data_IF_435045501825
#
_entry.id   IF_435045501825
#
_cell.length_a   1.000
_cell.length_b   1.000
_cell.length_c   1.000
_cell.angle_alpha   90.00
_cell.angle_beta   90.00
_cell.angle_gamma   90.00
#
_symmetry.space_group_name_H-M   'P 1'
#
loop_
_entity.id
_entity.type
_entity.pdbx_description
1 polymer ?
#
# COMPACT_ATOMS: atom_id res chain seq x y z
N UNK A 1 -11.31 40.91 30.18
CA UNK A 1 -11.00 41.73 31.87
C UNK A 1 -9.57 41.12 32.37
N UNK A 2 -8.48 41.68 32.75
CA UNK A 2 -7.41 40.91 32.57
C UNK A 2 -6.86 39.87 34.20
N UNK A 3 -6.51 39.09 34.49
CA UNK A 3 -6.46 38.42 35.69
C UNK A 3 -4.76 39.26 36.11
N UNK A 4 -4.64 39.66 37.03
CA UNK A 4 -3.38 40.47 38.24
C UNK A 4 -3.02 39.63 39.33
N UNK A 5 -1.75 39.58 39.32
CA UNK A 5 -0.87 39.08 40.40
C UNK A 5 -0.93 40.07 40.96
N UNK A 6 -0.97 40.70 42.62
CA UNK A 6 -0.66 41.59 43.08
C UNK A 6 -0.12 41.31 44.86
N UNK A 7 0.57 41.93 45.32
CA UNK A 7 1.53 42.19 46.22
C UNK A 7 1.50 43.63 47.08
N UNK A 8 0.81 43.26 48.12
CA UNK A 8 0.20 44.43 48.86
C UNK A 8 0.91 44.51 50.61
N UNK A 9 1.51 45.53 50.51
CA UNK A 9 2.00 46.06 51.11
C UNK A 9 1.08 47.04 52.79
N UNK A 10 1.04 47.07 53.89
CA UNK A 10 0.12 47.88 54.40
C UNK A 10 1.48 48.82 55.27
N UNK A 11 1.03 50.04 55.55
CA UNK A 11 1.98 51.32 55.84
C UNK A 11 1.11 51.25 57.03
N UNK A 12 1.33 51.29 57.98
CA UNK A 12 0.48 51.65 59.73
C UNK A 12 1.62 52.62 60.13
N UNK A 13 1.05 53.53 60.99
CA UNK A 13 1.32 54.59 61.95
C UNK A 13 1.88 53.86 63.56
N UNK A 14 2.50 54.67 63.96
CA UNK A 14 2.87 54.59 65.24
C UNK A 14 2.39 53.70 66.36
N UNK A 15 1.28 53.89 66.13
CA UNK A 15 0.08 53.31 67.21
C UNK A 15 -0.74 52.11 66.67
N UNK A 16 0.20 51.48 65.37
CA UNK A 16 -0.30 50.39 64.60
C UNK A 16 -1.53 50.38 63.64
N UNK A 17 -2.02 51.91 63.55
CA UNK A 17 -2.87 52.06 62.56
C UNK A 17 -2.82 52.06 61.53
N UNK A 18 -3.68 51.19 60.30
CA UNK A 18 -3.53 50.96 59.33
C UNK A 18 -3.94 52.58 58.16
N UNK A 19 -2.97 53.59 57.77
CA UNK A 19 -3.39 54.05 57.26
C UNK A 19 -2.97 54.57 55.68
N UNK A 20 -2.20 53.77 54.83
CA UNK A 20 -1.90 53.26 53.40
C UNK A 20 -1.71 52.00 52.83
N UNK A 21 -1.24 51.37 51.97
CA UNK A 21 -0.72 50.68 51.25
C UNK A 21 -0.22 50.77 50.06
N UNK A 22 1.07 49.99 50.10
CA UNK A 22 2.10 50.09 48.47
C UNK A 22 1.57 48.81 47.73
N UNK A 23 0.85 49.12 46.43
CA UNK A 23 0.80 47.56 46.27
C UNK A 23 1.26 47.83 44.52
N UNK A 24 1.83 46.41 44.44
CA UNK A 24 2.21 45.78 42.56
C UNK A 24 1.90 45.04 42.40
N UNK A 25 1.14 45.20 41.20
CA UNK A 25 0.72 44.45 40.46
C UNK A 25 0.79 43.66 38.73
N UNK A 26 1.39 42.87 38.81
CA UNK A 26 1.80 42.33 37.43
C UNK A 26 0.26 41.33 36.32
N UNK A 27 1.04 41.66 35.40
CA UNK A 27 -0.35 40.99 34.38
C UNK A 27 0.23 39.50 34.31
N UNK A 28 -0.57 38.52 34.58
CA UNK A 28 -0.67 36.69 34.04
C UNK A 28 -1.39 36.82 32.22
N UNK A 29 -1.88 37.43 32.07
CA UNK A 29 -2.23 37.02 30.50
C UNK A 29 -1.22 36.39 29.56
N UNK A 30 0.08 36.75 29.75
CA UNK A 30 0.84 36.08 29.05
C UNK A 30 1.35 34.32 29.33
N UNK A 31 1.25 34.01 30.54
CA UNK A 31 1.48 33.08 31.27
C UNK A 31 0.08 31.99 31.05
N UNK A 32 -0.94 32.78 31.20
CA UNK A 32 -2.45 32.03 30.68
C UNK A 32 -2.24 31.50 29.11
N UNK A 33 -1.94 32.68 28.41
CA UNK A 33 -1.90 31.69 26.92
C UNK A 33 -0.55 31.37 26.52
N UNK A 34 0.61 31.01 27.22
CA UNK A 34 1.96 30.27 27.22
C UNK A 34 1.49 28.51 27.22
N UNK A 35 0.37 28.73 28.51
CA UNK A 35 0.18 27.37 29.43
C UNK A 35 -0.90 27.08 28.38
N UNK A 36 -1.75 27.71 28.29
CA UNK A 36 -2.77 27.32 26.40
C UNK A 36 -2.22 26.85 25.55
N UNK A 37 -1.42 27.42 25.12
CA UNK A 37 -0.24 26.64 23.65
C UNK A 37 0.41 25.38 24.21
N UNK A 38 0.52 25.18 25.35
CA UNK A 38 1.75 24.35 25.59
C UNK A 38 0.79 23.11 25.79
N UNK A 39 -0.45 23.15 26.27
CA UNK A 39 -1.21 22.18 26.28
C UNK A 39 -1.93 21.81 24.99
N UNK A 40 -1.93 22.97 23.93
CA UNK A 40 -2.14 22.68 22.51
C UNK A 40 -1.37 21.82 21.77
N UNK A 41 0.03 22.06 22.13
CA UNK A 41 1.09 21.35 21.99
C UNK A 41 1.31 19.94 22.35
N UNK A 42 0.94 19.71 23.60
CA UNK A 42 1.20 18.40 24.52
C UNK A 42 0.02 17.90 23.80
N UNK A 43 -1.22 18.13 23.30
CA UNK A 43 -2.55 17.20 22.43
C UNK A 43 -2.14 16.99 21.66
N UNK A 44 -1.88 17.90 21.01
CA UNK A 44 -1.17 17.70 18.95
C UNK A 44 0.12 16.60 18.91
N UNK A 45 0.95 16.57 19.76
CA UNK A 45 1.65 15.73 20.13
C UNK A 45 1.47 14.05 20.60
N UNK A 46 0.54 14.20 21.35
CA UNK A 46 -0.27 12.99 21.61
C UNK A 46 -0.48 12.46 20.18
N UNK A 47 -1.66 13.05 19.63
CA UNK A 47 -2.14 12.90 18.36
C UNK A 47 -1.57 12.61 17.13
N UNK A 48 -0.61 13.67 16.94
CA UNK A 48 0.52 12.50 16.21
C UNK A 48 1.14 11.71 16.24
N UNK A 49 1.88 11.09 17.54
CA UNK A 49 2.21 10.08 17.68
C UNK A 49 1.53 8.58 17.65
N UNK A 50 0.28 8.89 17.87
CA UNK A 50 -0.92 7.74 17.54
C UNK A 50 -1.09 7.76 16.50
N UNK A 51 -0.81 9.08 15.46
CA UNK A 51 -1.15 8.47 13.95
C UNK A 51 0.32 8.04 13.18
N UNK A 52 1.29 8.55 13.96
CA UNK A 52 2.31 7.80 13.18
C UNK A 52 2.79 6.29 13.44
N UNK A 53 2.16 5.50 14.80
CA UNK A 53 2.09 4.37 15.23
C UNK A 53 0.90 3.46 14.25
N UNK A 54 -0.04 4.94 13.86
CA UNK A 54 -0.85 4.14 12.87
C UNK A 54 -0.42 3.27 11.39
N UNK A 55 0.32 4.83 11.30
CA UNK A 55 1.45 4.58 9.67
C UNK A 55 1.76 3.22 9.46
N UNK A 56 2.89 3.49 10.80
CA UNK A 56 3.71 2.53 10.89
C UNK A 56 3.38 0.64 10.78
N UNK A 57 2.29 0.76 11.22
CA UNK A 57 1.58 -0.42 11.59
C UNK A 57 0.59 -0.95 10.23
N UNK A 58 0.17 0.18 9.07
CA UNK A 58 -0.18 0.11 8.00
C UNK A 58 1.22 0.15 7.08
N UNK A 59 1.73 0.55 6.89
CA UNK A 59 3.13 0.41 6.73
C UNK A 59 3.87 -1.16 6.24
N UNK A 60 3.83 -1.79 7.96
CA UNK A 60 4.42 -3.34 7.81
C UNK A 60 3.38 -4.09 7.06
N UNK A 61 1.55 -4.03 7.36
CA UNK A 61 0.74 -5.17 6.78
C UNK A 61 0.98 -4.68 5.04
N UNK A 62 1.21 -3.59 4.34
CA UNK A 62 1.41 -3.09 2.78
C UNK A 62 2.38 -4.00 2.39
N UNK A 63 3.37 -4.06 3.21
CA UNK A 63 4.51 -4.79 2.92
C UNK A 63 4.08 -6.42 2.98
N UNK A 64 3.95 -6.94 3.48
CA UNK A 64 3.44 -7.90 3.39
C UNK A 64 2.63 -8.58 2.86
N UNK A 65 1.67 -7.99 2.90
CA UNK A 65 0.70 -8.11 1.57
C UNK A 65 1.36 -7.82 0.15
N UNK A 66 1.78 -6.80 0.00
CA UNK A 66 2.65 -6.31 -0.99
C UNK A 66 4.04 -8.33 -1.74
N UNK A 67 4.52 -8.56 -0.38
CA UNK A 67 5.12 -9.92 -0.24
C UNK A 67 4.32 -11.21 -1.20
N UNK A 68 3.10 -11.29 -0.56
CA UNK A 68 2.14 -12.67 -0.75
C UNK A 68 1.57 -12.00 -1.91
N UNK A 69 1.48 -11.09 -2.06
CA UNK A 69 1.06 -10.66 -3.86
C UNK A 69 1.91 -11.04 -4.89
N UNK A 70 3.27 -10.95 -4.44
CA UNK A 70 4.25 -11.43 -5.63
C UNK A 70 4.47 -12.65 -5.29
N UNK A 71 4.34 -13.48 -4.58
CA UNK A 71 4.34 -14.83 -4.50
C UNK A 71 3.14 -15.57 -5.60
N UNK A 72 2.01 -14.95 -5.03
CA UNK A 72 0.91 -15.02 -5.93
C UNK A 72 0.56 -15.14 -7.18
N UNK A 73 1.48 -13.99 -7.76
CA UNK A 73 1.86 -13.63 -8.94
C UNK A 73 3.20 -14.71 -9.87
N UNK A 74 4.41 -14.84 -9.35
CA UNK A 74 4.77 -16.01 -9.62
C UNK A 74 4.16 -17.17 -9.87
N UNK A 75 3.58 -18.07 -9.02
CA UNK A 75 2.16 -18.79 -8.73
C UNK A 75 1.75 -19.20 -9.92
N UNK A 76 0.96 -17.78 -10.58
CA UNK A 76 0.17 -17.66 -11.49
C UNK A 76 1.08 -18.03 -12.75
N UNK A 77 2.89 -17.24 -12.78
CA UNK A 77 2.91 -17.12 -13.80
C UNK A 77 3.52 -18.85 -14.24
N UNK A 78 3.69 -19.32 -13.66
CA UNK A 78 4.09 -20.97 -13.12
C UNK A 78 2.79 -22.21 -14.04
N UNK A 79 1.84 -21.41 -13.54
CA UNK A 79 0.60 -22.13 -14.30
C UNK A 79 0.20 -21.90 -15.32
N UNK A 80 0.46 -20.53 -15.51
CA UNK A 80 0.39 -20.18 -17.08
C UNK A 80 0.89 -21.12 -18.24
N UNK A 81 2.30 -21.22 -18.05
CA UNK A 81 3.24 -22.06 -18.73
C UNK A 81 2.85 -23.64 -18.73
N UNK A 82 2.62 -24.04 -17.56
CA UNK A 82 2.19 -25.47 -17.63
C UNK A 82 0.91 -25.73 -18.37
N UNK A 83 -0.11 -24.73 -18.81
CA UNK A 83 -1.01 -24.41 -19.77
C UNK A 83 -0.45 -24.26 -20.97
N UNK A 84 0.31 -23.83 -21.53
CA UNK A 84 0.83 -23.29 -22.73
C UNK A 84 1.60 -24.92 -22.61
N UNK A 85 1.94 -25.73 -22.56
CA UNK A 85 2.70 -26.47 -22.70
C UNK A 85 1.57 -27.62 -22.95
N UNK A 86 0.16 -27.83 -22.50
CA UNK A 86 -0.68 -28.36 -22.54
C UNK A 86 -1.13 -28.14 -24.10
N UNK A 87 -1.43 -26.83 -24.22
CA UNK A 87 -1.83 -25.96 -25.21
C UNK A 87 -0.79 -26.49 -26.78
N UNK A 88 0.17 -26.73 -26.51
CA UNK A 88 1.18 -27.14 -27.67
C UNK A 88 0.98 -28.72 -27.66
N UNK A 89 0.83 -29.59 -26.60
CA UNK A 89 0.56 -31.05 -26.95
C UNK A 89 -0.69 -31.01 -27.92
N UNK A 90 -1.70 -30.00 -27.49
CA UNK A 90 -3.06 -30.23 -28.46
C UNK A 90 -3.59 -30.00 -29.45
N UNK A 91 -2.00 -28.97 -29.75
CA UNK A 91 -1.53 -28.51 -30.93
C UNK A 91 -0.88 -29.28 -31.76
N UNK A 92 -0.08 -30.45 -31.47
CA UNK A 92 0.73 -31.35 -31.62
C UNK A 92 -0.55 -32.60 -32.71
N UNK A 93 -1.74 -32.94 -31.34
CA UNK A 93 -2.54 -33.89 -31.25
C UNK A 93 -2.76 -33.34 -32.48
N UNK A 94 -3.63 -31.90 -32.93
CA UNK A 94 -4.61 -31.36 -33.68
C UNK A 94 -3.46 -31.45 -35.40
N UNK A 95 -2.67 -31.33 -35.13
CA UNK A 95 -1.81 -31.41 -36.66
C UNK A 95 -1.31 -32.83 -36.90
N UNK A 96 -1.68 -33.96 -36.07
CA UNK A 96 -1.46 -35.18 -36.55
C UNK A 96 -2.62 -35.81 -36.69
N UNK A 97 -3.57 -35.36 -36.13
CA UNK A 97 -5.51 -35.39 -36.70
C UNK A 97 -5.30 -35.18 -37.77
N UNK A 98 -5.03 -33.85 -38.08
CA UNK A 98 -4.90 -33.36 -39.50
C UNK A 98 -4.42 -34.20 -40.99
N UNK A 99 -3.36 -34.48 -40.53
CA UNK A 99 -2.63 -35.28 -41.78
C UNK A 99 -3.17 -37.16 -41.44
N UNK A 100 -3.57 -37.22 -40.82
CA UNK A 100 -4.55 -39.09 -40.70
C UNK A 100 -5.33 -38.71 -41.33
N UNK A 101 -6.40 -37.72 -41.24
CA UNK A 101 -7.70 -37.11 -42.00
C UNK A 101 -7.37 -36.70 -43.50
N UNK A 102 -6.18 -36.37 -43.82
CA UNK A 102 -5.66 -35.93 -45.39
C UNK A 102 -5.66 -37.69 -45.61
N UNK A 103 -4.65 -38.50 -45.03
CA UNK A 103 -4.11 -40.02 -45.68
C UNK A 103 -5.73 -40.68 -45.71
N UNK A 104 -6.61 -40.28 -45.30
CA UNK A 104 -8.13 -41.09 -44.93
C UNK A 104 -8.45 -40.42 -46.20
N UNK A 105 -8.85 -38.99 -46.65
CA UNK A 105 -9.38 -38.61 -47.58
C UNK A 105 -9.10 -39.23 -49.29
N UNK A 106 -7.44 -39.24 -48.87
CA UNK A 106 -7.01 -40.21 -50.46
C UNK A 106 -7.13 -40.98 -50.25
N UNK A 107 -7.15 -41.95 -49.62
CA UNK A 107 -7.24 -43.49 -49.51
C UNK A 107 -8.80 -43.23 -49.83
N UNK A 108 -9.83 -42.98 -49.45
CA UNK A 108 -11.43 -42.83 -49.97
C UNK A 108 -11.35 -42.47 -51.15
N UNK A 109 -10.68 -41.36 -51.93
CA UNK A 109 -10.80 -41.23 -53.55
C UNK A 109 -9.89 -42.29 -54.09
N UNK A 110 -9.36 -42.80 -53.64
CA UNK A 110 -8.39 -44.39 -54.14
C UNK A 110 -9.37 -45.20 -54.41
N UNK A 111 -10.28 -45.33 -53.56
CA UNK A 111 -11.32 -46.66 -53.77
C UNK A 111 -12.44 -45.92 -54.78
N UNK A 112 -12.54 -44.82 -54.86
CA UNK A 112 -13.61 -44.24 -55.90
C UNK A 112 -14.87 -44.83 -55.20
N UNK A 113 -16.27 -44.64 -56.05
CA UNK A 113 -17.58 -44.62 -55.21
C UNK A 113 -17.56 -45.50 -53.93
N UNK A 114 -16.94 -46.75 -53.43
CA UNK A 114 -17.08 -47.36 -52.73
C UNK A 114 -16.33 -46.90 -51.15
N UNK A 115 -15.52 -45.56 -51.48
CA UNK A 115 -14.73 -44.78 -50.28
C UNK A 115 -15.50 -43.09 -49.96
N UNK A 116 -16.77 -43.06 -50.59
CA UNK A 116 -17.15 -41.71 -51.00
C UNK A 116 -17.75 -41.28 -49.51
N UNK A 117 -18.44 -42.39 -48.64
CA UNK A 117 -18.71 -42.15 -47.11
C UNK A 117 -17.56 -41.72 -46.46
N UNK A 118 -16.45 -42.51 -46.57
CA UNK A 118 -15.49 -42.47 -45.93
C UNK A 118 -14.93 -41.30 -46.25
N UNK A 119 -14.61 -40.58 -47.38
CA UNK A 119 -14.67 -39.03 -47.67
C UNK A 119 -14.65 -38.39 -46.89
N UNK A 120 -16.25 -38.25 -47.13
CA UNK A 120 -17.15 -37.38 -46.08
C UNK A 120 -16.45 -37.06 -44.92
N UNK A 121 -16.40 -37.92 -43.70
CA UNK A 121 -15.83 -37.88 -42.65
C UNK A 121 -14.24 -37.67 -42.60
N UNK A 122 -13.32 -37.93 -43.34
CA UNK A 122 -12.55 -37.49 -43.36
C UNK A 122 -11.96 -36.27 -43.73
N UNK A 123 -13.03 -35.56 -44.42
CA UNK A 123 -12.62 -33.98 -44.52
C UNK A 123 -13.46 -33.15 -43.22
N UNK A 124 -14.50 -33.90 -42.35
CA UNK A 124 -14.72 -33.17 -41.39
C UNK A 124 -13.54 -33.31 -40.16
N UNK A 125 -13.20 -34.29 -39.97
CA UNK A 125 -12.02 -34.57 -39.17
C UNK A 125 -10.72 -33.66 -39.69
N UNK A 126 -10.65 -33.79 -40.65
CA UNK A 126 -9.30 -32.41 -40.78
C UNK A 126 -10.23 -30.82 -40.45
N UNK A 127 -11.59 -30.55 -40.91
CA UNK A 127 -11.66 -29.53 -40.51
C UNK A 127 -11.96 -29.29 -38.96
N UNK A 128 -12.36 -30.63 -38.19
CA UNK A 128 -12.18 -30.14 -36.71
C UNK A 128 -11.38 -29.83 -36.59
N UNK A 129 -9.97 -30.64 -36.86
CA UNK A 129 -8.67 -30.56 -36.84
C UNK A 129 -8.03 -29.08 -36.98
N UNK A 130 -8.50 -28.43 -37.93
CA UNK A 130 -7.74 -27.29 -38.33
C UNK A 130 -8.59 -26.28 -37.40
N UNK A 131 -9.69 -26.17 -37.09
CA UNK A 131 -10.70 -25.11 -36.03
C UNK A 131 -9.80 -25.47 -34.48
N UNK A 132 -9.53 -26.74 -33.94
CA UNK A 132 -8.60 -26.75 -33.08
C UNK A 132 -7.41 -26.36 -32.76
N UNK A 133 -6.35 -25.97 -33.98
CA UNK A 133 -5.40 -25.91 -34.03
C UNK A 133 -5.47 -24.28 -34.03
N UNK A 134 -6.75 -23.73 -34.61
CA UNK A 134 -6.91 -22.00 -34.32
C UNK A 134 -7.22 -21.76 -33.05
N UNK A 135 -7.76 -22.16 -32.57
CA UNK A 135 -8.49 -22.03 -30.78
C UNK A 135 -7.16 -22.54 -30.26
N UNK A 136 -6.23 -23.60 -30.23
CA UNK A 136 -4.93 -23.71 -29.32
C UNK A 136 -4.05 -22.27 -29.52
N UNK A 137 -3.77 -21.65 -31.02
CA UNK A 137 -3.53 -20.45 -31.21
C UNK A 137 -4.29 -19.30 -30.53
N UNK A 138 -4.79 -19.19 -30.43
CA UNK A 138 -5.70 -18.42 -29.65
C UNK A 138 -5.43 -18.26 -28.14
N UNK A 139 -5.29 -19.24 -27.47
CA UNK A 139 -5.32 -19.65 -26.24
C UNK A 139 -4.04 -19.08 -25.87
N UNK A 140 -2.40 -19.81 -26.84
CA UNK A 140 -1.36 -19.45 -26.25
C UNK A 140 -1.45 -17.75 -26.56
N UNK A 141 -2.03 -17.05 -27.51
CA UNK A 141 -1.84 -15.55 -27.34
C UNK A 141 -1.72 -15.03 -26.31
N UNK A 142 -3.28 -15.58 -25.69
CA UNK A 142 -4.23 -14.87 -24.36
C UNK A 142 -3.29 -15.18 -23.18
N UNK A 143 -3.17 -16.19 -23.17
CA UNK A 143 -1.66 -17.15 -21.86
C UNK A 143 -0.46 -16.13 -22.09
N UNK A 144 0.10 -15.38 -23.06
CA UNK A 144 1.34 -14.67 -23.76
C UNK A 144 0.45 -12.85 -23.19
N UNK A 145 0.01 -12.46 -23.26
CA UNK A 145 -1.05 -11.53 -22.69
C UNK A 145 -0.78 -11.80 -21.04
N UNK A 146 -1.74 -12.35 -20.66
CA UNK A 146 -1.65 -12.86 -19.27
C UNK A 146 -0.60 -12.52 -18.56
N UNK A 147 0.70 -13.52 -19.36
CA UNK A 147 1.69 -13.58 -18.64
C UNK A 147 2.35 -12.02 -18.82
N UNK A 148 2.80 -11.36 -19.72
CA UNK A 148 3.04 -9.81 -19.94
C UNK A 148 2.56 -8.88 -18.97
N UNK A 149 1.09 -9.17 -18.73
CA UNK A 149 -0.09 -8.31 -17.59
C UNK A 149 1.05 -8.63 -16.43
N UNK A 150 1.30 -9.78 -15.84
CA UNK A 150 2.02 -10.57 -14.34
C UNK A 150 3.18 -9.85 -14.34
N UNK A 151 4.02 -9.72 -15.27
CA UNK A 151 4.85 -9.31 -15.59
C UNK A 151 5.03 -7.39 -15.15
N UNK A 152 4.41 -6.73 -16.02
CA UNK A 152 3.98 -5.54 -14.96
C UNK A 152 3.50 -5.41 -13.88
N UNK A 153 2.48 -6.29 -12.89
CA UNK A 153 2.45 -6.86 -11.92
C UNK A 153 3.57 -6.24 -11.08
N UNK A 154 4.44 -7.54 -11.16
CA UNK A 154 5.78 -7.67 -10.71
C UNK A 154 6.83 -6.53 -10.62
N UNK A 155 6.44 -5.33 -11.06
CA UNK A 155 7.43 -4.05 -11.49
C UNK A 155 6.77 -3.74 -10.30
N UNK A 156 5.25 -3.21 -10.67
CA UNK A 156 4.96 -2.12 -9.71
C UNK A 156 4.82 -3.15 -8.45
N UNK A 157 4.46 -3.87 -8.26
CA UNK A 157 4.86 -4.47 -6.51
C UNK A 157 6.31 -4.15 -5.93
N UNK A 158 7.46 -4.25 -7.40
CA UNK A 158 8.78 -3.73 -6.46
C UNK A 158 8.87 -2.28 -6.25
N UNK A 159 7.78 -1.19 -6.85
CA UNK A 159 8.16 0.29 -6.46
C UNK A 159 7.17 -0.06 -5.14
N UNK A 160 5.81 -0.47 -5.01
CA UNK A 160 5.49 -0.11 -4.13
C UNK A 160 6.48 -0.63 -2.75
N UNK A 161 7.02 -1.42 -2.81
CA UNK A 161 7.84 -2.54 -1.59
C UNK A 161 9.06 -1.30 -0.94
N UNK A 162 9.74 -0.39 -2.47
CA UNK A 162 10.43 0.38 -2.21
C UNK A 162 9.51 1.73 -1.77
N UNK A 163 8.32 2.00 -1.58
CA UNK A 163 7.99 2.98 -1.20
C UNK A 163 7.56 2.86 0.08
N UNK A 164 7.38 1.65 0.62
CA UNK A 164 6.84 1.38 1.62
C UNK A 164 7.96 1.49 2.70
N UNK A 165 9.55 0.92 2.25
CA UNK A 165 10.54 0.84 3.05
C UNK A 165 10.99 2.55 2.90
N UNK A 166 10.77 3.59 2.10
CA UNK A 166 10.80 4.88 2.15
C UNK A 166 9.33 4.94 3.56
N UNK A 167 8.47 5.16 3.73
CA UNK A 167 7.91 5.57 4.73
C UNK A 167 8.40 4.75 5.83
N UNK A 168 8.33 3.34 5.84
CA UNK A 168 8.92 3.31 7.62
C UNK A 168 10.27 4.48 7.73
N UNK A 169 10.98 4.45 7.04
CA UNK A 169 12.35 5.77 7.27
C UNK A 169 11.31 6.93 7.69
N UNK A 170 10.37 7.61 7.00
CA UNK A 170 9.70 8.84 7.09
C UNK A 170 9.38 8.77 8.75
N UNK A 171 8.42 7.55 9.00
CA UNK A 171 8.16 6.86 10.35
C UNK A 171 9.40 7.10 11.13
N UNK A 172 10.30 6.70 11.03
CA UNK A 172 11.44 6.70 11.76
C UNK A 172 11.87 8.00 12.48
N UNK A 173 11.91 9.17 11.57
CA UNK A 173 11.77 10.65 11.32
C UNK A 173 11.36 11.21 11.83
N UNK A 174 9.89 11.34 12.10
CA UNK A 174 8.62 11.49 12.32
C UNK A 174 8.59 11.45 13.99
N UNK A 175 8.92 9.95 14.68
CA UNK A 175 9.40 9.54 16.04
C UNK A 175 10.55 10.75 16.51
N UNK A 176 11.13 10.67 15.96
CA UNK A 176 12.27 11.66 16.58
C UNK A 176 11.96 13.23 16.37
N UNK A 177 11.36 13.96 15.62
CA UNK A 177 10.94 14.97 15.78
C UNK A 177 9.82 15.23 16.82
N UNK A 178 8.70 14.46 16.81
CA UNK A 178 7.91 14.64 18.25
C UNK A 178 8.39 14.44 19.65
N UNK A 179 9.34 13.68 19.81
CA UNK A 179 10.16 13.64 20.81
C UNK A 179 11.09 14.94 21.27
N UNK A 180 11.74 15.41 19.78
CA UNK A 180 12.04 16.83 20.19
C UNK A 180 11.13 17.90 20.44
N UNK A 181 9.99 18.00 20.08
CA UNK A 181 8.53 18.57 20.53
C UNK A 181 8.45 18.39 21.37
N UNK A 182 8.74 17.28 22.13
CA UNK A 182 8.11 17.09 23.64
C UNK A 182 8.98 17.46 24.89
N UNK A 183 10.70 17.52 24.49
CA UNK A 183 11.36 18.19 24.77
C UNK A 183 11.76 19.42 24.89
N UNK A 184 11.15 20.24 23.51
CA UNK A 184 10.64 21.57 23.85
C UNK A 184 9.63 22.15 24.36
N UNK A 185 8.37 21.73 24.64
CA UNK A 185 7.72 21.67 25.36
C UNK A 185 7.85 21.76 26.92
N UNK A 186 8.52 20.37 27.58
CA UNK A 186 9.22 20.17 29.29
C UNK A 186 9.99 21.66 29.44
N UNK A 187 10.59 22.05 28.18
CA UNK A 187 12.06 23.22 28.57
C UNK A 187 11.18 24.69 28.96
N UNK A 188 10.25 24.48 27.70
CA UNK A 188 9.12 25.91 28.24
C UNK A 188 8.36 25.79 29.14
N UNK A 189 8.30 24.60 29.86
CA UNK A 189 7.14 24.60 31.20
C UNK A 189 8.32 25.28 32.05
N UNK A 190 9.20 24.51 32.21
CA UNK A 190 10.23 24.73 33.06
C UNK A 190 10.93 26.05 33.00
N UNK A 191 11.12 26.58 32.15
CA UNK A 191 10.96 28.17 31.61
C UNK A 191 10.08 29.10 32.77
N UNK A 192 9.03 29.09 32.29
CA UNK A 192 7.64 29.14 32.40
C UNK A 192 7.74 28.89 34.42
N UNK A 193 7.51 27.81 34.79
CA UNK A 193 7.48 28.27 36.47
C UNK A 193 9.09 28.81 36.92
N UNK A 194 9.96 29.24 36.38
CA UNK A 194 11.20 30.34 36.25
C UNK A 194 10.84 31.76 36.36
N UNK A 195 9.95 32.02 35.36
CA UNK A 195 9.74 33.24 35.82
C UNK A 195 8.08 34.01 36.91
N UNK A 196 8.35 32.78 36.64
CA UNK A 196 6.41 32.89 38.13
C UNK A 196 7.33 33.00 39.45
N UNK A 197 8.51 32.80 40.05
CA UNK A 197 9.03 32.38 40.91
C UNK A 197 9.50 34.16 41.44
#
# INVERSE_FOLDING_TARGET
>A
MGIWDSISIPLRDENGRLFAAISAAVSTKTEEQLTEIIHIIEATSSTLLETIQHIAAHSEELSATTEQISFNVQTAVAESTKVNEVTQVINNISAQTNLLGLNAAIEAARVGSAGAGFGVVASEVRKLSEETKKATINIEDTLKKVQDTMKSMNTDFKEIAVSTQEEAKLVSSFMGEIENLNKATQNLKVLMEELTK
#
